data_IF_052288503584
#
_entry.id   IF_052288503584
#
_cell.length_a   1.000
_cell.length_b   1.000
_cell.length_c   1.000
_cell.angle_alpha   90.00
_cell.angle_beta   90.00
_cell.angle_gamma   90.00
#
_symmetry.space_group_name_H-M   'P 1'
#
loop_
_entity.id
_entity.type
_entity.pdbx_description
1 polymer ?
#
# COMPACT_ATOMS: atom_id res chain seq x y z
N UNK A 1 -11.09 -40.34 27.40
CA UNK A 1 -12.31 -39.56 27.58
C UNK A 1 -11.89 -38.15 27.14
N UNK A 2 -12.68 -37.52 26.53
CA UNK A 2 -12.60 -35.84 25.65
C UNK A 2 -11.16 -35.47 24.73
N UNK A 3 -11.32 -35.56 23.93
CA UNK A 3 -10.22 -34.71 22.77
C UNK A 3 -10.65 -33.31 23.21
N UNK A 4 -10.06 -32.59 23.61
CA UNK A 4 -10.16 -31.32 22.81
C UNK A 4 -9.34 -30.42 21.40
N UNK A 5 -10.46 -31.15 20.80
CA UNK A 5 -10.49 -30.16 19.49
C UNK A 5 -10.71 -28.63 19.25
N UNK A 6 -9.60 -27.89 19.39
CA UNK A 6 -9.49 -26.44 19.42
C UNK A 6 -10.10 -26.19 18.11
N UNK A 7 -11.64 -25.89 18.14
CA UNK A 7 -12.06 -25.84 16.78
C UNK A 7 -12.16 -23.87 16.64
N UNK A 8 -11.10 -23.83 15.96
CA UNK A 8 -10.70 -22.49 15.54
C UNK A 8 -12.26 -22.06 14.38
N UNK A 9 -13.08 -21.37 15.30
CA UNK A 9 -14.01 -20.30 14.81
C UNK A 9 -13.77 -19.68 14.00
N UNK A 10 -14.18 -19.63 12.75
CA UNK A 10 -13.71 -18.83 11.82
C UNK A 10 -14.19 -17.44 12.07
N UNK A 11 -13.26 -16.86 12.34
CA UNK A 11 -13.57 -15.02 12.93
C UNK A 11 -13.75 -14.96 11.00
N UNK A 12 -15.45 -14.26 11.17
CA UNK A 12 -15.61 -13.78 10.32
C UNK A 12 -15.65 -12.62 9.48
N UNK A 13 -14.48 -12.41 9.33
CA UNK A 13 -13.58 -11.67 8.27
C UNK A 13 -14.02 -11.23 7.51
N UNK A 14 -14.82 -10.37 7.26
CA UNK A 14 -15.10 -10.10 5.59
C UNK A 14 -13.89 -8.48 5.08
N UNK A 15 -13.64 -8.98 4.09
CA UNK A 15 -12.74 -7.96 3.02
C UNK A 15 -11.92 -8.93 2.10
N UNK A 16 -11.50 -8.03 1.37
CA UNK A 16 -10.82 -8.50 0.14
C UNK A 16 -9.25 -8.48 0.47
N UNK A 17 -9.03 -10.36 0.83
CA UNK A 17 -7.42 -10.75 0.35
C UNK A 17 -6.50 -9.36 0.46
N UNK A 18 -4.98 -9.23 1.25
CA UNK A 18 -3.90 -7.94 0.50
C UNK A 18 -4.87 -6.60 0.96
N UNK A 19 -6.25 -6.25 1.24
CA UNK A 19 -6.46 -4.98 1.34
C UNK A 19 -6.62 -5.22 2.42
N UNK A 20 -7.26 -6.23 3.65
CA UNK A 20 -8.07 -6.34 5.50
C UNK A 20 -6.64 -5.49 5.63
N UNK A 21 -6.83 -4.52 6.86
CA UNK A 21 -5.82 -3.95 7.62
C UNK A 21 -5.62 -5.44 8.82
N UNK A 22 -4.56 -5.22 9.53
CA UNK A 22 -3.99 -6.48 10.50
C UNK A 22 -4.92 -6.57 11.67
N UNK A 23 -5.09 -5.84 12.12
CA UNK A 23 -6.52 -5.21 13.48
C UNK A 23 -7.48 -5.94 12.81
N UNK A 24 -7.95 -6.02 11.76
CA UNK A 24 -9.44 -7.09 11.48
C UNK A 24 -9.48 -8.40 12.46
N UNK A 25 -8.42 -8.93 12.08
CA UNK A 25 -8.16 -10.71 12.68
C UNK A 25 -8.24 -10.76 13.79
N UNK A 26 -8.20 -9.74 14.33
CA UNK A 26 -8.02 -9.73 16.00
C UNK A 26 -9.35 -9.15 17.26
N UNK A 27 -9.98 -8.55 16.13
CA UNK A 27 -11.60 -8.45 16.71
C UNK A 27 -12.75 -7.64 15.29
N UNK A 28 -13.95 -7.20 15.72
CA UNK A 28 -14.74 -6.81 14.51
C UNK A 28 -15.10 -5.17 14.90
N UNK A 29 -14.11 -4.47 14.74
CA UNK A 29 -14.15 -2.78 14.48
C UNK A 29 -14.21 -2.64 13.70
N UNK A 30 -14.40 -2.27 12.33
CA UNK A 30 -14.99 -0.93 11.01
C UNK A 30 -13.78 0.07 11.57
N UNK A 31 -13.33 0.71 10.82
CA UNK A 31 -12.85 1.79 11.42
C UNK A 31 -12.31 2.65 10.63
N UNK A 32 -12.39 3.92 10.46
CA UNK A 32 -11.81 4.94 8.81
C UNK A 32 -10.10 4.78 9.05
N UNK A 33 -9.39 4.07 10.28
CA UNK A 33 -8.17 3.75 10.28
C UNK A 33 -8.17 2.62 9.06
N UNK A 34 -9.09 1.77 9.03
CA UNK A 34 -9.00 0.40 8.47
C UNK A 34 -9.35 0.69 7.18
N UNK A 35 -10.32 1.73 6.44
CA UNK A 35 -10.65 1.93 5.23
C UNK A 35 -9.45 3.38 4.94
N UNK A 36 -8.30 3.69 5.62
CA UNK A 36 -6.86 4.25 5.08
C UNK A 36 -6.28 3.18 4.72
N UNK A 37 -6.23 2.22 5.34
CA UNK A 37 -4.85 0.96 5.69
C UNK A 37 -5.57 0.28 4.26
N UNK A 38 -6.55 0.35 3.86
CA UNK A 38 -6.97 -0.21 2.54
C UNK A 38 -6.46 0.55 1.40
N UNK A 39 -6.73 2.04 1.71
CA UNK A 39 -6.47 2.76 0.50
C UNK A 39 -4.70 2.85 0.02
N UNK A 40 -4.67 3.02 1.29
CA UNK A 40 -3.25 2.65 1.00
C UNK A 40 -2.48 1.66 -0.09
N UNK A 41 -3.01 0.47 0.46
CA UNK A 41 -2.38 -0.45 -0.42
C UNK A 41 -3.00 -0.48 -1.81
N UNK A 42 -4.15 0.14 -1.85
CA UNK A 42 -4.57 0.68 -3.60
C UNK A 42 -3.90 1.46 -4.32
N UNK A 43 -3.22 2.52 -3.70
CA UNK A 43 -2.47 3.41 -4.12
C UNK A 43 -1.12 2.81 -4.44
N UNK A 44 -0.58 2.13 -3.65
CA UNK A 44 0.76 1.27 -3.69
C UNK A 44 0.22 0.40 -5.12
N UNK A 45 -0.15 -0.37 -4.83
CA UNK A 45 -0.97 -1.20 -6.47
C UNK A 45 -1.27 -0.13 -7.45
N UNK A 46 -1.54 1.02 -7.55
CA UNK A 46 -1.78 1.81 -8.58
C UNK A 46 -0.38 2.12 -9.27
N UNK A 47 0.27 2.48 -8.54
CA UNK A 47 1.59 2.74 -9.04
C UNK A 47 2.69 1.95 -8.82
N UNK A 48 2.61 0.89 -8.26
CA UNK A 48 3.32 -0.45 -8.87
C UNK A 48 2.98 -1.71 -9.57
N UNK A 49 2.00 -1.46 -10.37
CA UNK A 49 1.43 -2.41 -10.96
C UNK A 49 0.70 -3.74 -10.68
N UNK A 50 1.27 -3.84 -9.22
CA UNK A 50 1.24 -5.38 -8.71
C UNK A 50 0.16 -5.37 -7.76
N UNK A 51 -0.60 -6.31 -7.82
CA UNK A 51 -1.38 -7.05 -6.90
C UNK A 51 -0.97 -7.19 -5.24
N UNK A 52 -2.36 -6.92 -4.69
CA UNK A 52 -1.49 -7.54 -3.30
C UNK A 52 -1.90 -8.98 -2.97
N UNK A 53 -2.49 -9.36 -3.95
CA UNK A 53 -2.85 -10.89 -4.09
C UNK A 53 -1.66 -11.73 -4.64
N UNK A 54 -0.92 -11.17 -5.62
CA UNK A 54 0.52 -11.60 -6.16
C UNK A 54 1.01 -12.86 -5.78
N UNK A 55 1.08 -13.77 -5.99
CA UNK A 55 1.95 -15.30 -5.05
C UNK A 55 3.48 -14.95 -4.77
N UNK A 56 3.66 -14.08 -5.07
CA UNK A 56 5.00 -13.42 -4.19
C UNK A 56 5.24 -12.86 -2.72
N UNK A 57 3.72 -12.69 -2.73
CA UNK A 57 3.62 -11.65 -1.20
C UNK A 57 2.83 -12.82 -0.35
N UNK A 58 3.21 -14.18 -0.38
CA UNK A 58 3.13 -15.29 0.68
C UNK A 58 3.80 -15.18 1.71
N UNK A 59 4.20 -15.81 2.71
CA UNK A 59 4.39 -16.44 3.50
C UNK A 59 5.22 -15.14 4.65
N UNK A 60 3.58 -13.92 4.81
CA UNK A 60 3.92 -13.05 5.53
C UNK A 60 4.55 -11.94 5.11
N UNK A 61 5.23 -11.90 3.41
CA UNK A 61 5.20 -11.48 3.17
C UNK A 61 3.89 -10.24 2.58
N UNK A 62 4.27 -8.73 2.18
CA UNK A 62 3.07 -7.80 1.65
C UNK A 62 3.85 -6.92 0.48
N UNK A 63 2.65 -6.39 -0.07
CA UNK A 63 3.17 -5.25 -0.74
C UNK A 63 3.33 -4.12 -0.11
N UNK A 64 2.66 -3.53 0.98
CA UNK A 64 3.68 -2.54 1.82
C UNK A 64 4.80 -2.85 2.13
N UNK A 65 5.42 -4.20 2.91
CA UNK A 65 6.96 -4.67 3.06
C UNK A 65 7.95 -4.55 1.72
N UNK A 66 7.34 -5.34 0.72
CA UNK A 66 7.94 -5.24 -0.68
C UNK A 66 8.41 -3.91 -0.95
N UNK A 67 7.55 -2.62 -0.88
CA UNK A 67 8.11 -1.36 -1.51
C UNK A 67 8.17 -0.48 -0.23
N UNK A 68 8.13 -0.53 0.76
CA UNK A 68 9.19 0.08 1.76
C UNK A 68 10.42 -0.27 1.78
N UNK A 69 11.16 -1.83 1.47
CA UNK A 69 12.28 -2.10 1.43
C UNK A 69 12.92 -1.17 -0.03
N UNK A 70 12.26 -1.09 -0.88
CA UNK A 70 12.96 -0.15 -1.70
C UNK A 70 12.83 0.93 -1.66
N UNK A 71 12.20 1.82 -1.33
CA UNK A 71 12.43 3.26 -1.42
C UNK A 71 13.81 3.96 -0.08
N UNK A 72 13.81 5.01 -0.79
CA UNK A 72 14.09 5.70 -2.35
C UNK A 72 14.95 5.27 -3.48
N UNK A 73 15.98 4.33 -3.00
CA UNK A 73 16.99 3.60 -4.25
C UNK A 73 16.50 2.44 -5.50
N UNK A 74 15.47 1.96 -5.48
CA UNK A 74 14.62 1.25 -6.05
C UNK A 74 13.50 1.84 -6.48
N UNK A 75 12.87 3.00 -6.54
CA UNK A 75 11.62 3.13 -6.74
C UNK A 75 11.27 2.86 -8.23
N UNK A 76 12.52 3.40 -8.98
CA UNK A 76 12.06 2.70 -10.72
C UNK A 76 11.62 1.21 -11.36
N UNK A 77 12.53 0.57 -9.74
CA UNK A 77 12.20 -1.20 -10.18
C UNK A 77 10.89 -1.52 -9.93
N UNK A 78 10.57 -0.98 -8.68
CA UNK A 78 8.94 -1.26 -8.27
C UNK A 78 7.87 -0.67 -8.88
N UNK A 79 7.86 0.26 -9.91
CA UNK A 79 6.86 0.90 -10.39
C UNK A 79 6.43 0.45 -11.50
N UNK A 80 5.05 1.28 -11.78
CA UNK A 80 5.12 -0.02 -12.67
C UNK A 80 5.33 0.71 -14.53
N UNK A 81 5.84 -0.25 -15.08
CA UNK A 81 7.21 0.39 -16.22
C UNK A 81 6.23 1.26 -16.85
N UNK A 82 4.72 1.27 -17.24
CA UNK A 82 4.05 2.41 -18.16
C UNK A 82 3.88 3.75 -17.76
N UNK A 83 4.44 3.98 -16.44
CA UNK A 83 4.96 5.06 -15.49
C UNK A 83 6.33 5.62 -15.50
N UNK A 84 6.99 4.69 -16.07
CA UNK A 84 8.69 4.89 -15.81
C UNK A 84 9.12 5.22 -17.18
N UNK A 85 8.87 4.29 -18.22
CA UNK A 85 9.20 4.88 -19.48
C UNK A 85 8.16 5.40 -20.24
N UNK A 86 8.73 5.56 -21.14
CA UNK A 86 8.04 6.08 -22.63
C UNK A 86 7.48 4.89 -23.57
N UNK A 87 6.82 5.11 -25.12
CA UNK A 87 6.93 4.52 -25.87
C UNK A 87 8.22 3.74 -26.42
N UNK A 88 8.86 4.13 -26.14
CA UNK A 88 10.44 4.29 -27.42
C UNK A 88 11.08 3.55 -26.14
N UNK A 89 10.66 3.30 -24.69
CA UNK A 89 11.45 2.39 -23.30
C UNK A 89 12.52 3.44 -22.56
N UNK A 90 12.29 4.76 -23.22
CA UNK A 90 13.55 5.17 -22.55
C UNK A 90 12.34 6.06 -20.86
N UNK A 91 13.15 6.17 -20.05
CA UNK A 91 13.15 6.94 -18.93
C UNK A 91 12.29 8.14 -18.89
N UNK A 92 11.62 8.17 -18.09
CA UNK A 92 10.36 9.89 -18.62
C UNK A 92 11.13 11.03 -18.50
N UNK A 93 11.40 11.08 -17.06
CA UNK A 93 12.51 12.01 -16.47
C UNK A 93 12.27 11.61 -14.67
N UNK A 94 13.33 12.76 -14.63
CA UNK A 94 13.39 12.41 -12.91
C UNK A 94 12.41 13.17 -11.49
N UNK A 95 11.57 14.07 -12.69
CA UNK A 95 10.27 14.82 -11.63
C UNK A 95 9.50 13.39 -11.77
N UNK A 96 9.42 13.00 -12.66
CA UNK A 96 8.19 11.56 -12.36
C UNK A 96 8.38 10.95 -11.46
N UNK A 97 9.91 10.25 -11.20
CA UNK A 97 10.75 9.23 -10.67
C UNK A 97 10.21 10.50 -8.68
N UNK A 98 10.67 11.30 -8.65
CA UNK A 98 10.54 12.61 -7.49
C UNK A 98 8.84 12.42 -7.05
N UNK A 99 7.77 12.22 -8.10
CA UNK A 99 6.64 12.10 -7.67
C UNK A 99 6.16 10.83 -6.85
N UNK A 100 6.67 9.85 -8.05
CA UNK A 100 6.53 8.37 -7.63
C UNK A 100 7.08 8.00 -6.63
N UNK A 101 7.79 8.30 -6.13
CA UNK A 101 8.44 8.36 -4.83
C UNK A 101 8.09 8.46 -3.65
N UNK A 102 7.50 10.03 -3.60
CA UNK A 102 6.06 10.88 -2.88
C UNK A 102 5.21 10.17 -2.55
N UNK A 103 4.43 9.49 -3.88
CA UNK A 103 3.11 8.69 -4.09
C UNK A 103 3.44 7.77 -3.03
N UNK A 104 4.09 6.62 -3.11
CA UNK A 104 4.69 5.84 -2.65
C UNK A 104 5.01 5.75 -1.11
N UNK A 105 5.68 7.13 -0.98
CA UNK A 105 5.76 7.20 0.78
C UNK A 105 4.64 7.47 1.38
N UNK A 106 3.53 8.38 0.88
CA UNK A 106 1.97 8.19 1.25
C UNK A 106 1.28 7.11 1.19
N UNK A 107 1.23 5.86 0.42
CA UNK A 107 0.79 4.94 0.43
C UNK A 107 1.54 4.09 1.38
N UNK A 108 3.30 3.78 1.95
CA UNK A 108 3.21 3.42 3.08
C UNK A 108 2.54 3.68 3.94
N UNK A 109 2.57 5.78 4.25
CA UNK A 109 1.88 6.11 5.61
C UNK A 109 0.61 5.69 6.21
N UNK A 110 -0.06 4.99 5.09
CA UNK A 110 -1.13 4.75 5.19
C UNK A 110 -1.28 3.39 5.68
N UNK A 111 -0.27 2.79 4.81
CA UNK A 111 -0.37 1.09 5.08
C UNK A 111 0.05 0.29 6.40
N UNK A 112 0.63 1.42 7.69
CA UNK A 112 1.48 1.18 8.41
C UNK A 112 0.44 -0.09 9.22
N UNK A 113 1.21 -1.25 10.03
CA UNK A 113 0.26 -1.91 10.33
C UNK A 113 -0.40 -1.38 11.74
N UNK A 114 0.08 -0.70 12.93
CA UNK A 114 -0.56 0.07 13.90
C UNK A 114 -1.60 0.98 13.19
N UNK A 115 -2.93 1.28 13.18
CA UNK A 115 -4.16 2.21 13.16
C UNK A 115 -3.74 3.07 13.58
N UNK A 116 -2.85 3.46 15.07
CA UNK A 116 -2.56 4.33 15.51
C UNK A 116 -1.39 5.89 14.77
N UNK A 117 -0.63 4.66 13.85
CA UNK A 117 0.31 5.34 13.47
C UNK A 117 0.09 5.47 11.95
N UNK A 118 -0.68 5.36 11.14
CA UNK A 118 -1.45 5.82 10.37
C UNK A 118 -1.73 7.11 9.99
N UNK A 119 -1.47 7.77 8.73
CA UNK A 119 -1.55 8.69 8.39
C UNK A 119 -2.98 9.10 8.27
N UNK A 120 -3.65 9.73 9.00
CA UNK A 120 -4.93 10.62 8.76
C UNK A 120 -5.93 11.04 7.12
N UNK A 121 -7.03 10.96 7.28
CA UNK A 121 -7.01 11.02 5.46
C UNK A 121 -6.84 12.37 4.97
N UNK A 122 -7.14 13.33 6.23
CA UNK A 122 -7.05 15.15 5.85
C UNK A 122 -5.42 15.12 5.43
N UNK A 123 -4.28 14.58 6.55
CA UNK A 123 -3.09 14.59 6.06
C UNK A 123 -2.47 14.06 4.33
N UNK A 124 -3.27 12.56 4.16
CA UNK A 124 -2.92 12.13 3.30
C UNK A 124 -3.35 13.10 1.64
N UNK A 125 -4.77 13.42 1.81
CA UNK A 125 -5.49 14.43 0.74
C UNK A 125 -4.43 15.59 0.58
N UNK A 126 -4.29 16.30 1.95
CA UNK A 126 -2.72 17.62 1.26
C UNK A 126 -1.43 17.22 0.72
N UNK A 127 -0.86 16.11 1.56
CA UNK A 127 0.02 15.68 0.89
C UNK A 127 -0.35 15.23 -0.86
N UNK A 128 -1.15 14.57 -0.77
CA UNK A 128 -0.90 14.27 -2.17
C UNK A 128 -1.60 15.39 -3.47
N UNK A 129 -2.54 16.54 -2.95
CA UNK A 129 -2.48 17.67 -3.58
C UNK A 129 -1.17 18.70 -3.63
N UNK A 130 -0.33 18.90 -2.61
CA UNK A 130 1.53 19.20 -2.53
C UNK A 130 1.66 18.09 -3.67
N UNK A 131 1.99 17.12 -3.97
CA UNK A 131 2.48 16.38 -5.13
C UNK A 131 1.76 16.73 -6.38
N UNK A 132 1.03 16.68 -6.59
CA UNK A 132 0.24 17.04 -7.94
C UNK A 132 0.56 18.32 -7.92
N UNK A 133 0.54 19.37 -7.15
CA UNK A 133 0.77 20.68 -7.49
C UNK A 133 2.49 20.54 -7.94
N UNK A 134 3.47 20.16 -7.10
CA UNK A 134 4.31 19.89 -7.38
C UNK A 134 4.85 19.65 -9.05
N UNK A 135 3.93 18.49 -9.15
CA UNK A 135 4.09 17.66 -10.27
C UNK A 135 3.79 18.27 -11.56
N UNK A 136 2.71 18.86 -11.53
CA UNK A 136 2.19 19.56 -12.32
C UNK A 136 2.42 21.25 -12.52
N UNK A 137 3.54 21.89 -11.87
CA UNK A 137 4.02 23.10 -11.66
C UNK A 137 5.52 22.69 -13.05
N UNK A 138 4.96 24.00 -13.96
CA UNK A 138 6.44 23.68 -15.44
C UNK A 138 7.63 24.23 -14.68
#
# INVERSE_FOLDING_TARGET
MLSLSQSASSLNIRGTIGYVPPEYATGITFSTYGDIYSYGILLLETFTGRSPSDEIFKDGLNLHDFVKRAIPEQVKDISDPKLVYDERGRLINNKTMECLTLIIRVGIACSVESAKDRMDIANVVNELNVIKDAFLRN
#
